data_IF_892048589850
#
_entry.id   IF_892048589850
#
_cell.length_a   1.000
_cell.length_b   1.000
_cell.length_c   1.000
_cell.angle_alpha   90.00
_cell.angle_beta   90.00
_cell.angle_gamma   90.00
#
_symmetry.space_group_name_H-M   'P 1'
#
loop_
_entity.id
_entity.type
_entity.pdbx_description
1 polymer ?
#
# COMPACT_ATOMS: atom_id res chain seq x y z
N UNK A 1 30.10 46.56 12.28
CA UNK A 1 28.86 46.05 11.57
C UNK A 1 29.76 46.65 10.14
N UNK A 2 28.99 45.52 9.26
CA UNK A 2 29.50 46.12 7.50
C UNK A 2 28.14 45.98 7.09
N UNK A 3 27.44 46.77 6.01
CA UNK A 3 26.23 46.73 5.59
C UNK A 3 25.51 47.27 6.60
N UNK A 4 23.54 47.32 6.10
CA UNK A 4 22.70 48.21 6.62
C UNK A 4 21.78 47.13 7.74
N UNK A 5 21.30 47.73 8.40
CA UNK A 5 20.19 47.53 9.54
C UNK A 5 20.49 46.26 10.61
N UNK A 6 21.97 46.24 10.52
CA UNK A 6 22.43 45.46 11.67
C UNK A 6 22.31 45.85 12.66
N UNK A 7 21.85 45.32 14.11
CA UNK A 7 22.15 45.18 15.57
C UNK A 7 22.79 44.48 16.36
N UNK A 8 23.62 44.77 16.79
CA UNK A 8 24.82 44.44 18.06
C UNK A 8 25.78 44.40 17.33
N UNK A 9 27.29 43.28 17.25
CA UNK A 9 28.33 43.82 16.86
C UNK A 9 28.85 42.41 16.18
N UNK A 10 30.20 43.31 15.17
CA UNK A 10 30.71 42.75 14.01
C UNK A 10 29.77 41.85 13.28
N UNK A 11 28.65 42.19 12.76
CA UNK A 11 28.19 41.23 11.96
C UNK A 11 28.12 42.23 10.52
N UNK A 12 27.92 41.75 9.71
CA UNK A 12 28.59 41.60 8.06
C UNK A 12 26.83 41.02 7.25
N UNK A 13 26.51 42.05 6.28
CA UNK A 13 25.75 41.82 5.77
C UNK A 13 23.94 42.75 6.14
N UNK A 14 23.22 41.80 5.69
CA UNK A 14 21.76 43.23 6.07
C UNK A 14 20.84 42.57 7.21
N UNK A 15 20.31 43.37 8.02
CA UNK A 15 19.41 43.19 8.72
C UNK A 15 19.87 41.85 10.03
N UNK A 16 21.44 41.94 10.23
CA UNK A 16 21.49 40.48 11.44
C UNK A 16 21.46 41.41 13.13
N UNK A 17 21.16 40.44 13.97
CA UNK A 17 20.90 40.44 15.09
C UNK A 17 21.42 40.10 15.78
N UNK A 18 22.50 40.39 16.69
CA UNK A 18 23.60 39.84 17.79
C UNK A 18 24.55 39.66 17.52
N UNK A 19 25.85 39.01 17.33
CA UNK A 19 26.69 38.93 17.28
C UNK A 19 27.83 38.43 16.37
N UNK A 20 28.64 38.72 15.15
CA UNK A 20 29.59 37.50 14.73
C UNK A 20 28.50 36.87 13.27
N UNK A 21 27.52 37.80 13.16
CA UNK A 21 26.94 37.07 12.24
C UNK A 21 27.13 37.50 10.47
N UNK A 22 26.96 36.47 9.99
CA UNK A 22 27.24 37.12 8.12
C UNK A 22 25.87 37.14 7.45
N UNK A 23 25.76 37.58 6.50
CA UNK A 23 24.92 37.18 5.66
C UNK A 23 23.26 38.39 5.71
N UNK A 24 22.22 37.54 5.47
CA UNK A 24 20.85 38.20 5.83
C UNK A 24 19.57 38.11 6.99
N UNK A 25 19.58 38.77 7.80
CA UNK A 25 18.51 38.43 8.42
C UNK A 25 18.63 37.37 9.72
N UNK A 26 19.95 37.14 9.74
CA UNK A 26 20.30 36.33 11.07
C UNK A 26 20.14 36.91 12.51
N UNK A 27 19.65 35.72 13.08
CA UNK A 27 19.62 36.43 14.88
C UNK A 27 20.09 35.68 15.59
N UNK A 28 21.04 35.79 16.39
CA UNK A 28 22.14 34.79 17.38
C UNK A 28 23.75 35.42 17.02
N UNK A 29 24.51 34.21 17.46
CA UNK A 29 25.70 34.30 17.02
C UNK A 29 26.40 33.15 16.48
N UNK A 30 27.02 34.04 15.32
CA UNK A 30 28.11 33.46 14.74
C UNK A 30 27.53 32.64 13.26
N UNK A 31 26.06 32.97 12.65
CA UNK A 31 25.35 32.22 11.88
C UNK A 31 26.09 32.72 10.56
N UNK A 32 25.81 32.21 9.44
CA UNK A 32 25.92 32.48 8.30
C UNK A 32 24.64 32.36 6.86
N UNK A 33 24.55 32.88 6.25
CA UNK A 33 23.77 32.83 5.04
C UNK A 33 22.70 33.61 5.67
N UNK A 34 20.99 33.17 5.32
CA UNK A 34 20.03 33.95 5.81
C UNK A 34 19.06 33.35 6.41
N UNK A 35 18.77 34.22 7.37
CA UNK A 35 17.40 33.90 8.29
C UNK A 35 17.54 32.74 8.91
N UNK A 36 18.76 32.73 9.65
CA UNK A 36 18.98 31.69 11.06
C UNK A 36 18.88 32.01 12.49
N UNK A 37 18.22 31.58 13.21
CA UNK A 37 18.17 31.67 14.64
C UNK A 37 19.32 30.60 15.51
N UNK A 38 19.76 30.85 15.88
CA UNK A 38 20.71 30.55 17.08
C UNK A 38 22.04 31.26 16.75
N UNK A 39 22.65 30.03 17.22
CA UNK A 39 24.31 29.85 16.93
C UNK A 39 24.99 29.00 15.87
N UNK A 40 25.95 29.31 15.52
CA UNK A 40 27.29 28.82 14.11
C UNK A 40 26.37 28.19 13.69
N UNK A 41 24.93 28.48 13.27
CA UNK A 41 24.10 28.06 11.69
C UNK A 41 24.71 28.04 10.57
N UNK A 42 24.84 27.34 9.50
CA UNK A 42 24.77 28.07 8.04
C UNK A 42 23.95 27.22 7.02
N UNK A 43 23.80 28.15 6.29
CA UNK A 43 22.74 28.11 5.27
C UNK A 43 21.76 28.82 5.59
N UNK A 44 20.28 28.48 5.52
CA UNK A 44 19.03 29.14 5.26
C UNK A 44 18.17 28.54 6.07
N UNK A 45 17.49 29.42 7.30
CA UNK A 45 16.54 29.14 7.86
C UNK A 45 16.45 28.18 8.90
N UNK A 46 17.75 28.05 9.40
CA UNK A 46 17.70 27.08 10.56
C UNK A 46 17.70 27.47 11.95
N UNK A 47 17.40 26.77 12.99
CA UNK A 47 16.72 26.96 14.19
C UNK A 47 17.87 26.14 14.82
N UNK A 48 18.26 26.51 16.13
CA UNK A 48 19.27 25.76 17.54
C UNK A 48 20.87 26.57 16.76
N UNK A 49 21.60 25.16 17.09
CA UNK A 49 22.89 25.18 17.32
C UNK A 49 23.92 24.17 16.26
N UNK A 50 24.26 24.89 15.44
CA UNK A 50 25.56 24.21 14.33
C UNK A 50 25.04 23.48 13.49
N UNK A 51 23.56 24.27 13.19
CA UNK A 51 23.06 23.17 11.62
C UNK A 51 23.49 23.79 10.47
N UNK A 52 23.57 22.76 9.75
CA UNK A 52 24.30 22.85 8.24
C UNK A 52 22.68 22.99 7.00
N UNK A 53 22.80 23.23 5.91
CA UNK A 53 21.64 23.37 4.94
C UNK A 53 20.13 24.17 5.12
N UNK A 54 19.50 23.76 5.28
CA UNK A 54 18.09 24.68 4.95
C UNK A 54 17.33 24.02 6.27
N UNK A 55 16.75 25.09 6.54
CA UNK A 55 15.24 24.76 7.26
C UNK A 55 15.25 23.31 8.78
N UNK A 56 16.93 23.09 8.91
CA UNK A 56 16.44 22.59 10.31
C UNK A 56 16.49 22.79 11.85
N UNK A 57 15.87 22.06 12.80
CA UNK A 57 15.72 23.08 13.95
C UNK A 57 16.55 21.80 14.90
N UNK A 58 16.84 22.34 15.73
CA UNK A 58 17.96 21.40 16.75
C UNK A 58 19.23 21.80 16.48
N UNK A 59 19.94 20.57 16.65
CA UNK A 59 21.72 20.50 17.14
C UNK A 59 22.19 19.70 16.19
N UNK A 60 23.34 20.16 15.37
CA UNK A 60 24.37 19.57 14.53
C UNK A 60 24.21 18.98 13.59
N UNK A 61 22.65 19.39 12.54
CA UNK A 61 21.77 18.61 11.61
C UNK A 61 22.44 18.95 10.03
N UNK A 62 23.62 17.86 9.63
CA UNK A 62 23.90 18.62 8.11
C UNK A 62 22.84 18.18 7.39
N UNK A 63 22.08 18.53 6.35
CA UNK A 63 21.39 18.53 5.63
C UNK A 63 20.02 19.27 5.64
N UNK A 64 19.03 19.10 4.86
CA UNK A 64 18.00 20.15 5.08
C UNK A 64 16.73 19.28 5.62
N UNK A 65 15.69 19.71 6.58
CA UNK A 65 14.49 20.09 7.47
C UNK A 65 14.63 18.82 7.78
N UNK A 66 15.60 18.99 9.17
CA UNK A 66 16.00 17.89 10.08
C UNK A 66 15.32 18.62 10.83
N UNK A 67 14.98 17.60 12.25
CA UNK A 67 14.44 18.15 13.13
C UNK A 67 15.16 17.07 14.34
N UNK A 68 15.71 17.79 15.53
CA UNK A 68 16.60 16.94 16.11
C UNK A 68 18.31 17.17 16.40
N UNK A 69 18.55 15.99 17.08
CA UNK A 69 20.59 16.32 16.85
C UNK A 69 20.95 15.23 16.14
N UNK A 70 21.92 15.68 15.51
CA UNK A 70 22.89 14.97 14.49
C UNK A 70 22.13 14.25 13.31
N UNK A 71 21.07 14.56 12.65
CA UNK A 71 20.86 13.56 11.66
C UNK A 71 21.15 14.84 10.26
N UNK A 72 21.72 13.60 9.49
CA UNK A 72 22.61 13.30 8.32
C UNK A 72 21.32 13.06 7.12
N UNK A 73 21.11 14.06 6.01
CA UNK A 73 20.26 13.73 5.15
C UNK A 73 19.17 14.95 5.14
N UNK A 74 17.72 13.98 4.51
CA UNK A 74 16.87 15.58 4.54
C UNK A 74 15.41 14.90 5.37
N UNK A 75 14.78 15.74 6.12
CA UNK A 75 13.31 15.42 6.63
C UNK A 75 13.30 14.07 7.53
N UNK A 76 14.64 14.31 8.64
CA UNK A 76 14.24 13.59 9.24
C UNK A 76 13.92 13.73 10.75
N UNK A 77 13.01 13.37 11.93
CA UNK A 77 12.83 13.70 12.94
C UNK A 77 13.82 12.62 14.19
N UNK A 78 13.98 13.40 14.69
CA UNK A 78 15.05 12.37 15.94
C UNK A 78 16.12 12.46 16.10
N UNK A 79 17.17 11.16 16.05
CA UNK A 79 18.38 11.95 16.36
C UNK A 79 19.77 10.55 15.91
N UNK A 80 20.59 11.12 14.97
CA UNK A 80 21.55 10.56 14.39
C UNK A 80 20.99 9.81 13.22
N UNK A 81 19.91 10.24 12.53
CA UNK A 81 19.49 9.13 11.55
C UNK A 81 20.43 9.55 10.37
N UNK A 82 20.70 9.19 9.57
CA UNK A 82 21.73 9.11 8.66
C UNK A 82 21.80 9.36 6.96
N UNK A 83 20.05 8.66 6.66
CA UNK A 83 19.21 8.33 5.59
C UNK A 83 18.11 9.56 5.67
N UNK A 84 17.58 9.37 4.75
CA UNK A 84 16.18 10.64 4.80
C UNK A 84 14.67 9.74 5.35
N UNK A 85 13.87 10.94 5.76
CA UNK A 85 12.40 10.82 6.08
C UNK A 85 12.85 9.37 6.90
N UNK A 86 13.23 9.88 7.82
CA UNK A 86 13.51 8.59 9.32
C UNK A 86 12.40 9.09 10.56
N UNK A 87 11.86 8.89 11.37
CA UNK A 87 11.80 9.25 12.34
C UNK A 87 11.94 7.97 13.58
N UNK A 88 12.73 8.81 14.48
CA UNK A 88 13.61 7.99 15.58
C UNK A 88 14.71 8.23 15.55
N UNK A 89 15.66 7.41 16.25
CA UNK A 89 16.89 7.60 16.19
C UNK A 89 17.64 6.18 15.44
N UNK A 90 18.93 6.82 14.90
CA UNK A 90 19.80 5.82 14.69
C UNK A 90 19.99 4.70 13.22
N UNK A 91 18.66 5.78 12.25
CA UNK A 91 18.38 4.66 10.90
C UNK A 91 19.49 4.89 10.19
N UNK A 92 19.70 4.48 9.70
CA UNK A 92 20.58 4.37 8.44
C UNK A 92 20.52 4.39 6.89
N UNK A 93 19.19 3.81 6.88
CA UNK A 93 18.42 3.56 5.55
C UNK A 93 17.49 4.73 5.58
N UNK A 94 16.32 4.62 4.24
CA UNK A 94 15.36 5.89 4.26
C UNK A 94 14.15 5.08 4.63
N UNK A 95 12.89 6.26 5.16
CA UNK A 95 11.57 6.14 5.43
C UNK A 95 11.15 5.08 6.52
N UNK A 96 12.30 5.30 7.63
CA UNK A 96 11.94 4.44 8.91
C UNK A 96 10.83 5.19 9.74
N UNK A 97 10.90 4.49 10.28
CA UNK A 97 10.06 4.32 11.59
C UNK A 97 10.54 3.72 13.20
N UNK A 98 10.95 4.61 13.92
CA UNK A 98 11.57 3.74 15.53
C UNK A 98 12.86 4.05 14.97
N UNK A 99 13.85 2.93 15.61
CA UNK A 99 15.19 2.72 15.94
C UNK A 99 16.33 1.59 15.23
N UNK A 100 17.32 2.38 15.21
CA UNK A 100 18.46 1.29 14.52
C UNK A 100 17.96 0.44 13.54
N UNK A 101 17.07 0.95 12.19
CA UNK A 101 16.89 0.40 11.25
C UNK A 101 17.81 0.42 10.11
N UNK A 102 18.56 -0.13 9.89
CA UNK A 102 19.55 -0.07 8.79
C UNK A 102 18.74 -0.38 7.27
N UNK A 103 18.09 -0.97 7.10
CA UNK A 103 17.34 -0.88 5.45
C UNK A 103 16.37 -0.19 5.57
N UNK A 104 15.57 0.05 4.33
CA UNK A 104 14.43 0.88 4.42
C UNK A 104 13.07 0.72 4.32
N UNK A 105 12.36 1.35 4.40
CA UNK A 105 10.60 1.49 4.74
C UNK A 105 10.42 0.68 6.31
N UNK A 106 10.93 0.54 6.71
CA UNK A 106 10.94 -0.41 8.19
C UNK A 106 9.98 0.48 9.39
N UNK A 107 9.35 -0.51 10.19
CA UNK A 107 8.32 0.50 11.50
C UNK A 107 9.14 -0.50 11.98
N UNK A 108 9.58 -0.14 13.14
CA UNK A 108 9.98 -1.09 14.48
C UNK A 108 11.36 -0.60 15.08
N UNK A 109 12.40 -1.72 15.44
CA UNK A 109 13.74 -1.41 16.09
C UNK A 109 14.26 -2.81 15.38
N UNK A 110 15.74 -2.53 15.64
CA UNK A 110 17.20 -3.37 14.86
C UNK A 110 16.52 -3.51 13.53
N UNK A 111 15.64 -3.46 12.74
CA UNK A 111 15.30 -4.30 11.40
C UNK A 111 16.77 -4.08 10.61
N UNK A 112 16.79 -5.10 9.58
CA UNK A 112 18.61 -4.71 8.76
C UNK A 112 17.81 -5.29 7.70
N UNK A 113 16.70 -5.59 7.23
CA UNK A 113 16.10 -5.71 5.45
C UNK A 113 15.31 -4.29 5.51
N UNK A 114 14.69 -4.44 4.26
CA UNK A 114 13.51 -3.71 4.00
C UNK A 114 12.22 -3.78 4.20
N UNK A 115 11.43 -2.70 4.24
CA UNK A 115 9.59 -3.20 4.38
C UNK A 115 9.52 -4.53 5.57
N UNK A 116 10.57 -3.71 6.96
CA UNK A 116 10.15 -5.06 7.77
C UNK A 116 8.79 -4.03 8.44
N UNK A 117 8.11 -4.69 9.52
CA UNK A 117 7.84 -4.50 10.75
C UNK A 117 7.62 -5.43 12.13
N UNK A 118 8.04 -4.63 13.10
CA UNK A 118 8.40 -5.26 14.06
C UNK A 118 10.02 -5.13 14.75
N UNK A 119 10.37 -5.92 15.13
CA UNK A 119 11.94 -6.02 15.89
C UNK A 119 12.90 -6.77 15.57
N UNK A 120 13.88 -6.73 15.34
CA UNK A 120 14.89 -7.33 15.01
C UNK A 120 14.64 -9.00 13.55
N UNK A 121 14.35 -7.98 12.68
CA UNK A 121 14.13 -9.15 11.19
C UNK A 121 15.54 -8.35 10.43
N UNK A 122 16.19 -9.50 9.79
CA UNK A 122 17.13 -9.49 9.08
C UNK A 122 16.90 -9.81 7.66
N UNK A 123 16.05 -10.07 7.02
CA UNK A 123 15.14 -10.66 5.82
C UNK A 123 14.13 -8.99 5.11
N UNK A 124 13.89 -9.23 4.14
CA UNK A 124 13.17 -8.39 3.54
C UNK A 124 11.19 -9.20 3.58
N UNK A 125 10.51 -7.64 3.92
CA UNK A 125 9.25 -7.77 4.26
C UNK A 125 8.58 -8.81 4.61
N UNK A 126 9.23 -8.47 6.26
CA UNK A 126 8.55 -9.58 7.43
C UNK A 126 7.83 -9.12 8.32
N UNK A 127 6.82 -9.56 8.80
CA UNK A 127 5.68 -8.82 10.16
C UNK A 127 6.07 -9.37 11.32
N UNK A 128 6.78 -9.02 12.23
CA UNK A 128 6.70 -9.91 13.54
C UNK A 128 8.22 -9.65 14.21
N UNK A 129 9.01 -11.22 15.14
CA UNK A 129 9.97 -10.33 15.56
C UNK A 129 11.15 -11.79 15.19
N UNK A 130 12.46 -10.97 15.50
CA UNK A 130 13.65 -12.21 14.98
C UNK A 130 13.48 -13.25 13.94
N UNK A 131 12.73 -12.52 13.32
CA UNK A 131 12.90 -12.96 11.55
C UNK A 131 14.01 -13.05 10.92
N UNK A 132 14.93 -14.27 10.29
CA UNK A 132 15.68 -14.19 9.07
C UNK A 132 15.24 -14.80 8.10
N UNK A 133 14.76 -14.23 7.25
CA UNK A 133 14.56 -14.80 5.79
C UNK A 133 13.44 -13.80 5.30
N UNK A 134 12.96 -14.11 4.25
CA UNK A 134 12.18 -12.63 3.41
C UNK A 134 10.38 -12.95 3.35
N UNK A 135 9.49 -12.06 3.65
CA UNK A 135 8.29 -12.68 3.42
C UNK A 135 7.96 -13.05 4.23
N UNK A 136 8.02 -13.05 5.74
CA UNK A 136 7.56 -13.55 6.75
C UNK A 136 6.82 -13.32 7.46
N UNK A 137 6.10 -14.14 8.36
CA UNK A 137 5.14 -13.43 9.52
C UNK A 137 4.86 -14.05 10.59
N UNK A 138 5.42 -13.71 11.37
CA UNK A 138 5.45 -14.43 13.09
C UNK A 138 6.71 -14.16 14.12
N UNK A 139 7.09 -15.30 14.26
CA UNK A 139 8.59 -14.89 15.27
C UNK A 139 9.53 -16.07 15.67
N UNK A 140 10.60 -15.59 15.19
CA UNK A 140 11.53 -16.61 15.49
C UNK A 140 11.67 -17.54 14.05
N UNK A 141 11.26 -17.05 12.96
CA UNK A 141 11.30 -17.91 11.82
C UNK A 141 12.75 -17.52 10.97
N UNK A 142 13.00 -18.59 10.66
CA UNK A 142 14.52 -18.95 9.70
C UNK A 142 13.63 -19.38 8.03
N UNK A 143 14.24 -18.88 7.18
CA UNK A 143 13.96 -19.13 5.96
C UNK A 143 12.84 -18.20 5.48
N UNK A 144 12.88 -17.92 3.74
CA UNK A 144 11.50 -17.59 3.46
C UNK A 144 9.99 -17.84 3.48
N UNK A 145 8.97 -17.07 3.33
CA UNK A 145 7.86 -17.76 3.55
C UNK A 145 7.18 -17.75 4.68
N UNK A 146 7.48 -17.41 5.88
CA UNK A 146 7.50 -18.61 7.29
C UNK A 146 6.42 -17.75 7.17
N UNK A 147 5.42 -19.25 8.18
CA UNK A 147 3.66 -18.13 8.95
C UNK A 147 3.18 -17.83 7.90
N UNK A 148 2.49 -18.61 7.12
CA UNK A 148 1.48 -18.64 6.42
C UNK A 148 0.34 -18.96 6.56
N UNK A 149 -0.83 -18.15 6.49
CA UNK A 149 -1.94 -18.66 7.07
C UNK A 149 -2.57 -18.61 5.82
N UNK A 150 -3.40 -19.54 5.06
CA UNK A 150 -3.80 -20.27 3.98
C UNK A 150 -4.58 -21.06 4.57
N UNK A 151 -5.96 -20.70 3.42
CA UNK A 151 -6.97 -22.03 3.68
C UNK A 151 -7.51 -21.91 1.62
N UNK A 152 -6.73 -23.04 1.51
CA UNK A 152 -7.70 -23.94 0.18
C UNK A 152 -8.40 -24.78 0.39
N UNK A 153 -9.51 -24.44 -0.52
CA UNK A 153 -10.51 -25.92 -0.58
C UNK A 153 -11.42 -25.37 -1.54
N UNK A 154 -11.82 -26.61 -2.02
CA UNK A 154 -12.67 -27.05 -3.45
C UNK A 154 -14.32 -27.43 -2.86
N UNK A 155 -15.24 -26.22 -3.21
CA UNK A 155 -16.68 -26.76 -3.04
C UNK A 155 -16.95 -27.32 -4.44
N UNK A 156 -17.38 -28.49 -4.40
CA UNK A 156 -17.70 -28.99 -5.50
C UNK A 156 -19.24 -28.75 -5.60
N UNK A 157 -20.02 -28.00 -6.52
CA UNK A 157 -21.42 -28.42 -6.51
C UNK A 157 -21.97 -29.90 -7.38
N UNK A 158 -22.52 -30.27 -6.95
CA UNK A 158 -22.51 -31.79 -7.36
C UNK A 158 -23.30 -31.52 -9.13
N UNK A 159 -23.04 -32.21 -9.58
CA UNK A 159 -24.43 -32.36 -10.49
C UNK A 159 -25.75 -32.21 -10.62
N UNK A 160 -26.45 -31.22 -11.08
CA UNK A 160 -27.83 -30.66 -11.11
C UNK A 160 -28.65 -31.47 -12.39
N UNK A 161 -29.08 -32.64 -12.03
CA UNK A 161 -29.69 -33.08 -13.57
C UNK A 161 -31.08 -32.40 -13.94
N UNK A 162 -31.12 -31.69 -14.87
CA UNK A 162 -32.53 -31.33 -15.58
C UNK A 162 -32.80 -31.99 -16.62
N UNK A 163 -34.48 -32.19 -16.38
CA UNK A 163 -35.26 -32.60 -17.44
C UNK A 163 -36.15 -31.83 -18.02
N UNK A 164 -36.39 -31.26 -19.35
CA UNK A 164 -37.32 -30.64 -19.81
C UNK A 164 -38.23 -31.86 -20.80
N UNK A 165 -39.87 -31.39 -20.61
CA UNK A 165 -40.74 -32.31 -21.64
C UNK A 165 -41.49 -31.28 -21.92
N UNK A 166 -41.29 -30.80 -23.30
CA UNK A 166 -42.01 -29.68 -23.87
C UNK A 166 -43.09 -30.76 -25.12
N UNK A 167 -44.52 -30.27 -24.52
CA UNK A 167 -45.67 -31.41 -25.67
C UNK A 167 -46.50 -29.97 -26.68
N UNK A 168 -45.96 -29.97 -27.70
CA UNK A 168 -46.53 -29.04 -28.29
C UNK A 168 -47.49 -29.80 -29.64
N UNK A 169 -48.92 -29.57 -28.98
CA UNK A 169 -49.87 -30.33 -29.86
C UNK A 169 -49.66 -28.91 -31.01
N UNK A 170 -49.85 -29.68 -32.66
CA UNK A 170 -49.96 -29.13 -33.19
C UNK A 170 -51.36 -29.93 -34.29
N UNK A 171 -52.13 -28.68 -34.23
CA UNK A 171 -53.54 -29.46 -34.99
C UNK A 171 -53.48 -28.25 -36.41
N UNK A 172 -52.91 -28.77 -37.46
CA UNK A 172 -52.67 -28.80 -38.66
C UNK A 172 -53.15 -29.55 -39.83
N UNK A 173 -54.19 -29.52 -40.78
CA UNK A 173 -54.59 -30.02 -41.49
C UNK A 173 -53.28 -30.53 -42.69
N UNK A 174 -52.69 -31.40 -42.75
CA UNK A 174 -51.84 -31.87 -43.35
C UNK A 174 -51.94 -33.05 -44.16
N UNK A 175 -52.18 -33.05 -45.51
CA UNK A 175 -52.51 -34.54 -46.06
C UNK A 175 -51.08 -34.63 -46.64
N UNK A 176 -50.43 -35.28 -46.27
CA UNK A 176 -49.07 -35.26 -46.98
C UNK A 176 -48.06 -36.01 -45.60
N UNK A 177 -46.87 -36.79 -46.00
CA UNK A 177 -46.20 -37.15 -44.75
C UNK A 177 -44.91 -36.98 -45.07
N UNK A 178 -44.67 -35.78 -43.43
CA UNK A 178 -43.50 -35.22 -43.07
C UNK A 178 -42.72 -35.74 -42.51
N UNK A 179 -41.72 -35.43 -43.23
CA UNK A 179 -40.25 -36.47 -42.01
C UNK A 179 -39.15 -35.44 -41.98
N UNK A 180 -39.16 -35.13 -41.00
CA UNK A 180 -38.03 -33.86 -40.48
C UNK A 180 -36.94 -34.71 -39.31
N UNK A 181 -35.92 -34.57 -40.12
CA UNK A 181 -34.92 -35.11 -38.70
C UNK A 181 -34.26 -33.72 -38.55
N UNK A 182 -34.08 -33.29 -37.40
CA UNK A 182 -32.76 -32.60 -37.22
C UNK A 182 -32.35 -32.93 -35.82
N UNK A 183 -31.24 -33.47 -36.02
CA UNK A 183 -30.40 -33.07 -35.02
C UNK A 183 -29.99 -31.83 -34.65
N UNK A 184 -30.48 -31.03 -33.77
CA UNK A 184 -29.49 -29.87 -33.01
C UNK A 184 -29.04 -30.53 -31.53
N UNK A 185 -27.83 -30.01 -31.53
CA UNK A 185 -27.55 -29.81 -30.84
C UNK A 185 -26.79 -28.14 -30.48
N UNK A 186 -27.18 -27.43 -29.08
CA UNK A 186 -26.82 -26.50 -29.20
C UNK A 186 -25.91 -26.23 -28.60
N UNK A 187 -24.99 -25.27 -27.87
CA UNK A 187 -23.91 -25.39 -26.89
C UNK A 187 -24.42 -23.75 -26.18
N UNK A 188 -24.11 -24.08 -25.03
CA UNK A 188 -24.36 -22.71 -24.16
C UNK A 188 -22.80 -22.64 -23.90
N UNK A 189 -22.49 -21.13 -24.15
CA UNK A 189 -21.02 -20.53 -24.18
C UNK A 189 -20.54 -21.00 -22.96
N UNK A 190 -19.56 -21.06 -22.93
CA UNK A 190 -18.56 -20.81 -21.22
C UNK A 190 -18.58 -19.79 -20.99
N UNK A 191 -19.37 -19.52 -19.35
CA UNK A 191 -19.17 -18.42 -18.70
C UNK A 191 -18.27 -18.09 -17.45
N UNK A 192 -18.04 -17.05 -16.84
CA UNK A 192 -16.77 -16.69 -16.01
C UNK A 192 -17.87 -16.77 -14.21
N UNK A 193 -17.58 -17.18 -13.35
CA UNK A 193 -18.12 -17.21 -12.24
C UNK A 193 -17.11 -16.25 -11.37
N UNK A 194 -17.17 -15.23 -10.98
CA UNK A 194 -16.67 -14.10 -10.51
C UNK A 194 -17.49 -14.08 -8.75
N UNK A 195 -16.79 -14.62 -7.64
CA UNK A 195 -17.16 -14.42 -6.09
C UNK A 195 -16.29 -13.29 -5.57
N UNK A 196 -17.24 -12.21 -5.18
CA UNK A 196 -16.29 -11.13 -4.02
C UNK A 196 -16.70 -11.81 -3.03
N UNK A 197 -16.16 -12.19 -1.72
CA UNK A 197 -16.32 -12.51 -0.40
C UNK A 197 -15.79 -11.29 0.67
N UNK A 198 -16.41 -10.17 0.92
CA UNK A 198 -16.34 -9.86 1.71
C UNK A 198 -14.50 -8.55 1.39
N UNK A 199 -14.43 -7.49 2.73
CA UNK A 199 -13.46 -6.45 2.27
C UNK A 199 -12.01 -6.93 1.59
N UNK A 200 -11.41 -8.43 1.99
CA UNK A 200 -11.04 -9.53 1.24
C UNK A 200 -11.53 -9.98 0.30
N UNK A 201 -11.33 -9.27 -1.15
CA UNK A 201 -11.54 -10.12 -2.36
C UNK A 201 -11.16 -11.29 -2.01
N UNK A 202 -11.87 -12.51 -1.92
CA UNK A 202 -11.27 -13.76 -2.65
C UNK A 202 -11.95 -13.89 -3.99
N UNK A 203 -11.14 -13.72 -5.16
CA UNK A 203 -12.04 -13.91 -6.39
C UNK A 203 -11.43 -15.30 -6.83
N UNK A 204 -12.97 -15.85 -6.62
CA UNK A 204 -13.04 -17.30 -7.40
C UNK A 204 -13.27 -16.98 -8.71
N UNK A 205 -12.51 -17.70 -9.88
CA UNK A 205 -12.52 -17.15 -11.63
C UNK A 205 -12.43 -18.47 -11.67
N UNK A 206 -13.05 -18.96 -12.00
CA UNK A 206 -13.47 -20.12 -12.23
C UNK A 206 -13.88 -20.14 -13.72
N UNK A 207 -13.68 -20.43 -14.88
CA UNK A 207 -14.52 -20.66 -16.33
C UNK A 207 -15.46 -22.00 -16.38
N UNK A 208 -16.18 -22.38 -16.31
CA UNK A 208 -17.15 -23.35 -16.99
C UNK A 208 -17.18 -23.36 -18.14
N UNK A 209 -16.97 -24.32 -18.98
CA UNK A 209 -16.62 -24.72 -20.30
C UNK A 209 -17.86 -25.24 -20.58
N UNK A 210 -18.30 -24.66 -22.27
CA UNK A 210 -19.17 -24.60 -22.78
C UNK A 210 -20.13 -25.87 -22.65
N UNK A 211 -21.02 -25.92 -22.30
CA UNK A 211 -22.33 -27.02 -22.01
C UNK A 211 -22.79 -27.45 -23.35
N UNK A 212 -22.44 -28.92 -24.00
CA UNK A 212 -23.28 -28.89 -25.16
C UNK A 212 -24.17 -29.76 -24.65
N UNK A 213 -25.63 -29.52 -25.28
CA UNK A 213 -27.13 -30.31 -24.74
C UNK A 213 -27.08 -30.74 -26.05
N UNK A 214 -27.45 -32.13 -26.62
CA UNK A 214 -28.07 -33.20 -27.95
C UNK A 214 -29.25 -33.36 -27.69
N UNK A 215 -30.01 -32.72 -28.57
CA UNK A 215 -31.29 -33.14 -29.15
C UNK A 215 -31.37 -33.81 -29.69
N UNK A 216 -31.76 -35.17 -29.48
CA UNK A 216 -32.17 -36.09 -31.16
C UNK A 216 -33.30 -36.29 -30.91
N UNK A 217 -34.35 -35.69 -32.17
CA UNK A 217 -35.51 -35.98 -32.50
C UNK A 217 -35.82 -36.55 -33.80
N UNK A 218 -37.03 -37.23 -34.10
CA UNK A 218 -37.02 -37.95 -35.13
C UNK A 218 -38.75 -37.94 -35.11
N UNK A 219 -39.16 -37.07 -35.94
CA UNK A 219 -40.59 -36.77 -36.22
C UNK A 219 -41.36 -37.02 -37.21
N UNK A 220 -41.98 -38.27 -37.14
CA UNK A 220 -43.09 -38.70 -38.52
C UNK A 220 -44.35 -38.25 -38.46
N UNK A 221 -45.07 -37.44 -39.18
CA UNK A 221 -46.32 -37.44 -39.61
C UNK A 221 -46.66 -37.72 -40.34
N UNK A 222 -47.97 -38.48 -39.95
CA UNK A 222 -48.55 -39.19 -40.61
C UNK A 222 -50.60 -38.19 -40.80
N UNK A 223 -50.99 -37.89 -42.01
CA UNK A 223 -52.06 -36.95 -42.82
C UNK A 223 -53.42 -38.23 -42.26
N UNK A 224 -54.08 -37.37 -41.91
CA UNK A 224 -54.39 -36.42 -41.26
C UNK A 224 -55.22 -36.22 -40.15
N UNK A 225 -54.09 -35.98 -39.23
CA UNK A 225 -54.37 -36.41 -37.47
C UNK A 225 -53.31 -35.76 -36.97
N UNK A 226 -54.39 -34.84 -36.23
CA UNK A 226 -53.77 -34.36 -34.42
C UNK A 226 -52.55 -34.82 -34.28
N UNK A 227 -51.47 -34.25 -34.02
CA UNK A 227 -50.22 -34.59 -33.78
C UNK A 227 -49.42 -34.17 -32.51
N UNK A 228 -49.06 -34.43 -31.42
CA UNK A 228 -48.39 -33.88 -30.74
C UNK A 228 -46.87 -34.33 -30.71
N UNK A 229 -45.78 -33.06 -30.52
CA UNK A 229 -44.52 -33.10 -30.67
C UNK A 229 -43.97 -33.03 -29.52
N UNK A 230 -43.32 -34.12 -28.95
CA UNK A 230 -43.09 -34.37 -27.85
C UNK A 230 -41.70 -34.51 -27.77
N UNK A 231 -40.82 -33.49 -27.19
CA UNK A 231 -39.28 -33.04 -27.31
C UNK A 231 -38.95 -33.23 -25.32
N UNK A 232 -38.25 -34.51 -25.07
CA UNK A 232 -37.50 -34.72 -23.76
C UNK A 232 -36.35 -34.50 -23.80
N UNK A 233 -35.47 -33.82 -23.15
CA UNK A 233 -34.24 -33.46 -23.17
C UNK A 233 -33.97 -33.64 -21.84
N UNK A 234 -32.66 -34.40 -21.34
CA UNK A 234 -31.69 -34.47 -19.96
C UNK A 234 -31.23 -34.24 -20.32
N UNK A 235 -30.58 -33.64 -19.26
CA UNK A 235 -28.84 -33.18 -19.00
C UNK A 235 -28.80 -33.09 -17.67
N UNK A 236 -27.09 -32.44 -17.95
CA UNK A 236 -26.81 -31.79 -16.42
C UNK A 236 -25.90 -30.67 -16.14
N UNK A 237 -26.02 -29.64 -15.16
CA UNK A 237 -24.98 -29.11 -15.07
C UNK A 237 -24.35 -29.40 -13.71
N UNK A 238 -22.86 -29.65 -14.22
CA UNK A 238 -21.79 -29.68 -13.56
C UNK A 238 -21.20 -31.21 -13.47
N UNK A 239 -20.44 -31.45 -12.66
CA UNK A 239 -20.20 -30.94 -11.43
C UNK A 239 -19.51 -29.58 -11.42
N UNK A 240 -19.41 -28.84 -10.34
CA UNK A 240 -19.25 -27.13 -10.98
C UNK A 240 -18.22 -27.46 -9.76
N UNK A 241 -16.26 -27.13 -9.51
CA UNK A 241 -15.58 -27.11 -8.60
C UNK A 241 -15.51 -25.63 -8.67
N UNK A 242 -15.72 -25.28 -7.55
CA UNK A 242 -15.44 -23.69 -6.72
C UNK A 242 -14.68 -23.73 -6.16
N UNK A 243 -12.76 -23.72 -6.65
CA UNK A 243 -11.64 -23.44 -5.81
C UNK A 243 -12.14 -22.09 -4.64
N UNK A 244 -11.41 -22.17 -3.85
CA UNK A 244 -11.39 -21.42 -2.53
C UNK A 244 -10.32 -21.36 -2.33
N UNK A 245 -9.22 -20.28 -2.52
CA UNK A 245 -7.94 -20.02 -2.28
C UNK A 245 -7.66 -18.43 -1.30
N UNK A 246 -7.88 -18.50 -0.10
CA UNK A 246 -7.87 -17.58 0.49
C UNK A 246 -6.01 -17.70 1.67
N UNK A 247 -5.16 -16.45 1.12
CA UNK A 247 -4.21 -16.60 1.89
C UNK A 247 -2.95 -16.95 0.45
N UNK A 248 -1.56 -16.77 0.39
CA UNK A 248 -0.94 -17.25 -0.48
C UNK A 248 0.36 -16.15 -0.55
N UNK A 249 -0.10 -14.90 0.58
CA UNK A 249 1.14 -13.97 0.82
C UNK A 249 1.23 -14.14 2.30
N UNK A 250 2.52 -14.31 3.07
CA UNK A 250 2.49 -13.86 4.86
C UNK A 250 2.08 -13.60 5.05
N UNK A 251 0.77 -13.97 6.66
CA UNK A 251 -0.64 -13.02 6.93
C UNK A 251 -1.46 -13.29 6.05
N UNK A 252 -2.91 -12.56 6.55
CA UNK A 252 -4.36 -12.74 6.41
C UNK A 252 -4.90 -11.77 5.97
N UNK A 253 -5.58 -11.91 4.73
CA UNK A 253 -6.44 -10.92 4.29
C UNK A 253 -5.86 -10.20 3.40
N UNK A 254 -4.98 -9.94 3.09
CA UNK A 254 -4.23 -9.16 2.05
C UNK A 254 -4.20 -9.54 0.87
N UNK A 255 -4.91 -8.30 -0.11
CA UNK A 255 -5.47 -8.16 -1.13
C UNK A 255 -4.00 -7.01 -1.92
N UNK A 256 -2.88 -7.23 -2.19
CA UNK A 256 -1.81 -6.90 -2.90
C UNK A 256 -1.35 -7.13 -3.99
N UNK A 257 -1.11 -6.89 -4.96
CA UNK A 257 0.21 -7.68 -6.30
C UNK A 257 0.89 -7.62 -6.24
N UNK A 258 1.82 -6.82 -5.13
CA UNK A 258 3.43 -7.00 -5.09
C UNK A 258 3.52 -7.82 -3.62
N UNK A 259 4.41 -8.85 -3.21
CA UNK A 259 4.67 -9.43 -1.83
C UNK A 259 4.01 -8.24 -0.56
N UNK A 260 3.24 -9.18 0.18
CA UNK A 260 3.09 -8.57 1.16
C UNK A 260 3.12 -9.37 2.73
N UNK A 261 3.29 -8.93 3.64
CA UNK A 261 3.48 -9.86 5.05
C UNK A 261 2.44 -8.84 6.07
N UNK A 262 1.47 -9.44 7.02
CA UNK A 262 0.70 -9.50 8.05
C UNK A 262 -1.15 -9.32 7.75
N UNK A 263 -1.54 -8.68 8.30
CA UNK A 263 -2.92 -8.36 7.64
C UNK A 263 -3.84 -7.18 7.34
N UNK A 264 -4.67 -7.81 6.38
CA UNK A 264 -5.62 -6.90 5.77
C UNK A 264 -4.73 -5.69 5.44
N UNK A 265 -4.23 -5.91 4.00
CA UNK A 265 -3.18 -4.82 3.46
C UNK A 265 -4.34 -5.03 1.89
N UNK A 266 -4.56 -3.66 1.16
CA UNK A 266 -4.59 -3.58 -0.54
C UNK A 266 -3.77 -2.62 -0.91
N UNK A 267 -3.72 -3.03 -2.49
CA UNK A 267 -2.87 -2.32 -3.40
C UNK A 267 -1.92 -2.87 -3.95
N UNK A 268 -0.80 -1.67 -4.14
CA UNK A 268 0.52 -2.32 -5.08
C UNK A 268 1.41 -1.97 -4.40
N UNK A 269 2.38 -3.16 -4.26
CA UNK A 269 3.89 -3.02 -3.62
C UNK A 269 3.99 -3.84 -2.59
N UNK A 270 5.18 -3.53 -1.94
CA UNK A 270 5.63 -4.64 -0.89
C UNK A 270 4.97 -3.75 0.44
N UNK A 271 4.23 -4.47 1.23
CA UNK A 271 3.94 -4.07 2.44
C UNK A 271 3.73 -4.79 3.48
N UNK A 272 4.07 -4.47 4.70
CA UNK A 272 4.20 -5.37 6.23
C UNK A 272 3.31 -4.55 7.00
N UNK A 273 3.03 -5.04 7.70
CA UNK A 273 2.76 -4.93 8.88
C UNK A 273 0.87 -5.14 9.48
N UNK A 274 0.64 -3.96 9.76
CA UNK A 274 -1.55 -4.01 9.68
C UNK A 274 -2.26 -3.22 8.44
N UNK A 275 -3.30 -3.40 8.11
CA UNK A 275 -4.03 -2.58 7.55
C UNK A 275 -3.57 -1.28 6.41
N UNK A 276 -2.56 -1.53 5.80
CA UNK A 276 -2.00 -0.36 5.33
C UNK A 276 -2.62 -0.58 3.29
N UNK A 277 -3.13 0.64 3.00
CA UNK A 277 -3.77 0.72 2.15
C UNK A 277 -3.38 1.84 1.23
N UNK A 278 -3.23 1.29 -0.11
CA UNK A 278 -2.65 1.99 -1.64
C UNK A 278 -2.09 1.29 -2.29
N UNK A 279 -1.18 2.56 -3.27
CA UNK A 279 -0.33 2.05 -3.61
C UNK A 279 1.29 2.47 -3.34
N UNK A 280 2.50 1.34 -3.33
CA UNK A 280 3.54 1.83 -3.38
C UNK A 280 4.37 0.92 -1.80
N UNK A 281 5.40 0.89 -1.44
CA UNK A 281 5.97 0.49 -0.38
C UNK A 281 5.63 0.86 0.76
N UNK A 282 4.77 -0.27 1.87
CA UNK A 282 4.74 0.51 3.09
C UNK A 282 4.63 -0.43 4.07
N UNK A 283 5.17 -0.08 5.46
CA UNK A 283 5.46 -0.96 6.66
C UNK A 283 4.33 0.07 7.41
N UNK A 284 4.13 -0.79 8.66
CA UNK A 284 3.33 -0.45 9.91
C UNK A 284 2.05 -0.40 10.19
N UNK A 285 1.05 0.00 10.37
CA UNK A 285 0.01 -0.27 10.54
C UNK A 285 -1.26 0.88 10.28
N UNK A 286 -1.98 1.21 9.40
CA UNK A 286 -3.38 1.82 9.06
C UNK A 286 -3.22 3.03 8.21
N UNK A 287 -1.51 3.03 7.33
CA UNK A 287 -1.15 4.02 6.21
C UNK A 287 -2.01 3.86 4.56
N UNK A 288 -2.18 5.11 4.61
CA UNK A 288 -3.38 5.12 3.61
C UNK A 288 -2.02 6.00 2.11
N UNK A 289 -1.78 5.75 1.39
CA UNK A 289 -1.46 6.24 -0.25
C UNK A 289 -0.21 5.43 -0.65
N UNK A 290 0.71 5.65 -0.23
CA UNK A 290 2.15 5.41 -1.35
C UNK A 290 3.45 5.72 -0.19
N UNK A 291 4.11 4.86 -0.26
CA UNK A 291 5.74 4.92 0.18
C UNK A 291 5.83 5.57 1.90
N UNK A 292 5.03 5.04 2.84
CA UNK A 292 4.69 5.40 3.72
C UNK A 292 4.98 4.29 5.38
N UNK A 293 5.68 5.22 6.12
CA UNK A 293 6.21 4.45 7.16
C UNK A 293 5.33 4.94 8.63
N UNK A 294 5.64 3.69 9.52
CA UNK A 294 4.79 4.12 11.12
C UNK A 294 3.46 3.99 10.69
N UNK A 295 2.57 4.81 12.01
CA UNK A 295 1.14 4.71 12.18
C UNK A 295 0.50 6.06 11.92
N UNK A 296 -0.98 5.46 11.01
CA UNK A 296 -2.13 6.39 10.34
C UNK A 296 -1.03 7.51 9.78
N UNK A 297 -0.40 7.19 8.34
CA UNK A 297 -0.14 8.19 7.71
C UNK A 297 -1.04 8.06 6.78
N UNK A 298 -1.09 9.37 5.97
CA UNK A 298 -1.89 9.17 4.76
C UNK A 298 -1.12 10.26 3.56
N UNK A 299 -0.79 10.40 2.77
CA UNK A 299 -0.96 11.42 1.18
C UNK A 299 0.26 10.20 0.42
N UNK A 300 1.00 11.02 -0.78
CA UNK A 300 1.17 10.79 -1.79
C UNK A 300 2.34 10.11 -1.44
N UNK A 301 3.46 10.70 -0.74
CA UNK A 301 4.71 10.22 -0.86
C UNK A 301 5.46 10.12 0.38
N UNK A 302 5.82 8.92 0.58
CA UNK A 302 7.29 9.11 1.80
C UNK A 302 6.95 9.70 3.34
N UNK A 303 5.95 9.30 3.77
CA UNK A 303 5.83 9.72 5.26
C UNK A 303 6.56 9.07 6.22
N UNK A 304 6.96 9.19 7.01
CA UNK A 304 7.31 8.62 8.17
C UNK A 304 6.98 9.17 9.76
N UNK A 305 6.64 8.23 10.45
CA UNK A 305 6.12 8.60 12.16
C UNK A 305 4.45 8.15 12.09
N UNK A 306 3.91 9.05 13.00
CA UNK A 306 2.62 9.29 13.61
C UNK A 306 1.70 10.54 12.87
N UNK A 307 0.41 9.96 12.21
CA UNK A 307 -0.91 10.80 11.80
C UNK A 307 -0.23 11.93 10.51
N UNK A 308 0.49 11.72 10.50
CA UNK A 308 1.04 12.75 9.15
C UNK A 308 0.46 12.59 7.80
N UNK A 309 0.25 13.56 7.26
CA UNK A 309 -1.09 13.94 6.14
C UNK A 309 -0.46 15.16 5.43
N UNK A 310 -0.04 14.52 3.75
CA UNK A 310 0.41 14.85 2.79
C UNK A 310 1.80 14.30 2.16
N UNK A 311 2.74 14.90 1.96
CA UNK A 311 4.10 13.83 1.20
C UNK A 311 5.23 14.05 2.02
N UNK A 312 6.34 13.44 2.02
CA UNK A 312 7.73 14.12 2.71
C UNK A 312 7.63 14.54 3.69
N UNK A 313 6.96 13.68 4.81
CA UNK A 313 6.81 13.93 6.39
C UNK A 313 7.32 13.32 7.09
N UNK A 314 8.33 13.87 8.12
CA UNK A 314 8.43 12.89 9.66
C UNK A 314 8.06 13.34 10.64
N UNK A 315 7.57 12.63 11.65
CA UNK A 315 7.38 12.92 13.17
C UNK A 315 5.67 12.39 13.39
N UNK A 316 5.38 13.49 14.30
CA UNK A 316 3.80 13.36 14.26
C UNK A 316 2.82 14.33 14.34
N UNK A 317 1.72 14.25 13.59
CA UNK A 317 0.94 15.02 13.11
C UNK A 317 0.77 16.22 12.28
N UNK A 318 1.92 16.13 11.66
CA UNK A 318 2.37 17.21 10.32
C UNK A 318 1.29 17.42 9.11
N UNK A 319 0.97 18.22 9.12
CA UNK A 319 -0.32 18.59 7.67
C UNK A 319 0.44 19.22 6.73
N UNK A 320 0.63 18.90 5.64
CA UNK A 320 1.23 19.31 4.30
C UNK A 320 2.21 18.79 3.12
N UNK A 321 3.71 19.17 3.03
CA UNK A 321 4.20 19.03 2.12
C UNK A 321 6.02 19.40 2.96
N UNK A 322 6.69 18.08 3.02
CA UNK A 322 8.13 18.36 3.28
C UNK A 322 8.19 19.08 4.55
N UNK A 323 7.71 18.43 5.75
CA UNK A 323 7.72 18.90 6.74
C UNK A 323 8.48 17.75 7.79
N UNK A 324 9.36 18.21 9.28
CA UNK A 324 9.74 17.33 9.82
C UNK A 324 9.06 17.86 11.53
N UNK A 325 8.84 17.61 12.39
CA UNK A 325 8.68 17.61 13.72
C UNK A 325 7.17 17.22 14.03
N UNK A 326 6.96 18.12 15.12
CA UNK A 326 6.08 17.57 15.96
C UNK A 326 4.52 18.58 15.21
N UNK A 327 3.50 18.26 15.37
CA UNK A 327 2.18 19.48 14.94
C UNK A 327 2.65 20.55 14.15
N UNK A 328 3.28 20.36 13.15
CA UNK A 328 3.92 21.22 12.42
C UNK A 328 2.32 21.30 10.93
N UNK A 329 1.80 22.31 10.32
CA UNK A 329 1.11 22.91 9.61
C UNK A 329 1.92 23.54 8.46
N UNK A 330 1.80 22.97 7.03
CA UNK A 330 2.43 23.81 6.16
C UNK A 330 1.49 24.04 4.86
N UNK A 331 0.79 25.04 4.23
CA UNK A 331 0.31 25.02 2.73
C UNK A 331 0.95 25.52 1.76
N UNK A 332 2.42 25.52 2.28
CA UNK A 332 3.28 26.04 1.29
C UNK A 332 3.86 25.34 -0.15
N UNK A 333 4.23 25.12 -0.96
CA UNK A 333 4.94 24.74 -1.83
C UNK A 333 6.60 25.23 -1.51
N UNK A 334 7.58 24.17 -1.37
CA UNK A 334 8.76 24.46 -1.46
C UNK A 334 9.34 25.51 -0.82
N UNK A 335 8.77 26.69 -1.38
CA UNK A 335 9.30 28.50 -1.44
C UNK A 335 9.34 29.30 -0.09
N UNK A 336 8.52 28.95 1.22
CA UNK A 336 8.61 29.66 2.39
C UNK A 336 8.54 28.70 3.66
N UNK A 337 9.53 28.83 4.63
CA UNK A 337 9.15 28.49 5.96
C UNK A 337 8.25 28.42 6.55
N UNK A 338 7.65 27.33 7.12
CA UNK A 338 6.89 27.46 7.89
C UNK A 338 7.37 27.34 9.21
N UNK A 339 7.09 28.93 10.19
CA UNK A 339 7.28 28.59 11.36
C UNK A 339 5.87 27.87 12.17
N UNK A 340 6.04 27.01 12.53
CA UNK A 340 5.68 26.51 13.72
C UNK A 340 4.87 27.00 14.77
N UNK A 341 4.07 27.81 14.88
CA UNK A 341 3.04 28.43 16.07
C UNK A 341 2.30 27.13 16.72
N UNK A 342 3.34 26.69 17.91
CA UNK A 342 2.55 26.01 18.60
C UNK A 342 1.81 26.78 19.73
#
# INVERSE_FOLDING_TARGET
>A
NAASHNIGLFNSGDGNVGFFNSGTGNVGIGNTGTANFGIANSGSFNTGLGNTGSTNTGLFNPGNVNTGVGNTGSINTGSFNTGSTNTGSFNLGDHNTGSFNSGDYNTGYFNAGDYNTGVANTGNVNTGAFISGNYSNGFFWRGDYQGLIGLSTTITIPEIPYRYDLSVPIDIPITGTVVATTPNSFTIPGFQIRVLLGPAAVIVNEMIGPITIDVNQVIAIDSPIQQTISMVGTGGFGPIPIGISIGGTPGFGNSTTGPSSGFFHTGAGHVSGFGNFGAGNMSGSGNFGAGNSGFFNAGGLGNSGLLNFGALQSGLANLGNTISGVYNTSTLDLATPAFGSG
#
